data_IF_406138016275
#
_entry.id   IF_406138016275
#
_cell.length_a   1.000
_cell.length_b   1.000
_cell.length_c   1.000
_cell.angle_alpha   90.00
_cell.angle_beta   90.00
_cell.angle_gamma   90.00
#
_symmetry.space_group_name_H-M   'P 1'
#
loop_
_entity.id
_entity.type
_entity.pdbx_description
1 polymer ?
#
# COMPACT_ATOMS: atom_id res chain seq x y z
N UNK A 1 31.35 25.09 -23.14
CA UNK A 1 30.64 23.60 -23.73
C UNK A 1 30.86 22.27 -22.67
N UNK A 2 29.93 22.11 -21.76
CA UNK A 2 30.09 20.90 -21.20
C UNK A 2 30.08 19.72 -21.99
N UNK A 3 31.95 18.74 -21.96
CA UNK A 3 32.09 17.83 -22.80
C UNK A 3 31.09 16.74 -22.26
N UNK A 4 30.19 15.54 -23.52
CA UNK A 4 29.58 14.73 -23.22
C UNK A 4 30.36 13.25 -23.08
N UNK A 5 29.79 12.33 -21.52
CA UNK A 5 30.05 11.42 -20.84
C UNK A 5 30.35 10.08 -22.29
N UNK A 6 31.72 10.08 -21.81
CA UNK A 6 32.36 9.30 -23.45
C UNK A 6 31.44 7.76 -23.30
N UNK A 7 30.93 7.11 -22.34
CA UNK A 7 29.84 6.13 -22.35
C UNK A 7 28.59 6.38 -23.20
N UNK A 8 27.94 7.80 -22.88
CA UNK A 8 27.34 8.32 -23.00
C UNK A 8 26.99 8.58 -24.54
N UNK A 9 27.83 9.34 -25.29
CA UNK A 9 28.46 9.53 -26.67
C UNK A 9 28.06 7.70 -27.31
N UNK A 10 28.68 6.38 -26.80
CA UNK A 10 28.84 5.22 -27.06
C UNK A 10 27.12 4.89 -27.02
N UNK A 11 26.73 5.19 -26.02
CA UNK A 11 24.71 4.80 -26.06
C UNK A 11 24.47 5.56 -27.28
N UNK A 12 24.72 7.05 -27.76
CA UNK A 12 23.70 7.77 -28.36
C UNK A 12 24.52 6.98 -29.94
N UNK A 13 25.13 6.82 -30.26
CA UNK A 13 25.76 6.23 -31.52
C UNK A 13 25.59 4.99 -31.95
N UNK A 14 24.58 4.10 -30.88
CA UNK A 14 24.00 3.39 -31.37
C UNK A 14 22.91 3.26 -31.64
N UNK A 15 22.26 4.72 -31.82
CA UNK A 15 20.69 5.13 -31.54
C UNK A 15 19.87 6.10 -33.11
N UNK A 16 19.40 5.68 -33.56
CA UNK A 16 18.47 6.56 -34.81
C UNK A 16 18.06 7.89 -34.58
N UNK A 17 18.21 9.05 -35.48
CA UNK A 17 17.25 10.05 -35.29
C UNK A 17 17.43 10.80 -33.98
N UNK A 18 19.03 10.86 -33.40
CA UNK A 18 19.62 11.35 -32.18
C UNK A 18 19.41 12.86 -32.25
N UNK A 19 18.74 13.43 -31.53
CA UNK A 19 18.01 14.93 -31.47
C UNK A 19 18.39 15.67 -29.77
N UNK A 20 19.70 16.71 -29.83
CA UNK A 20 19.62 17.07 -28.51
C UNK A 20 18.47 17.82 -27.85
N UNK A 21 18.53 17.81 -26.86
CA UNK A 21 17.37 18.84 -25.65
C UNK A 21 18.04 20.17 -24.90
N UNK A 22 17.42 21.06 -24.44
CA UNK A 22 17.86 22.22 -23.87
C UNK A 22 18.52 21.68 -22.60
N UNK A 23 18.16 20.65 -21.71
CA UNK A 23 18.64 19.93 -20.47
C UNK A 23 19.43 18.76 -20.36
N UNK A 24 20.03 19.08 -21.40
CA UNK A 24 21.30 17.72 -21.54
C UNK A 24 20.47 16.66 -21.66
N UNK A 25 19.44 16.72 -22.19
CA UNK A 25 18.99 14.74 -22.57
C UNK A 25 18.74 15.00 -24.42
N UNK A 26 18.43 14.02 -24.54
CA UNK A 26 18.42 13.58 -26.31
C UNK A 26 16.75 12.91 -25.74
N UNK A 27 16.28 12.94 -27.39
CA UNK A 27 15.63 12.10 -27.68
C UNK A 27 16.29 11.07 -29.09
N UNK A 28 15.50 10.10 -29.85
CA UNK A 28 15.84 9.00 -31.32
C UNK A 28 14.38 8.47 -31.13
N UNK A 29 14.70 7.35 -31.70
CA UNK A 29 13.59 6.40 -32.48
C UNK A 29 14.21 5.68 -31.56
N UNK A 30 12.91 4.62 -30.79
CA UNK A 30 12.97 3.32 -30.15
C UNK A 30 13.69 2.29 -31.27
N UNK A 31 14.26 1.72 -30.59
CA UNK A 31 15.17 0.51 -31.83
C UNK A 31 14.23 -0.50 -31.33
N UNK A 32 13.20 -0.85 -30.58
CA UNK A 32 12.15 -2.28 -30.53
C UNK A 32 11.23 -1.87 -31.30
N UNK A 33 10.45 -1.12 -30.85
CA UNK A 33 8.85 -0.79 -31.60
C UNK A 33 9.09 -0.05 -33.15
N UNK A 34 10.54 0.11 -33.22
CA UNK A 34 10.43 0.95 -34.57
C UNK A 34 9.73 1.89 -35.51
N UNK A 35 8.45 2.67 -34.33
CA UNK A 35 7.63 3.37 -34.75
C UNK A 35 7.76 4.94 -35.66
N UNK A 36 6.93 5.21 -36.28
CA UNK A 36 7.13 6.57 -37.09
C UNK A 36 7.94 7.54 -36.69
N UNK A 37 7.60 7.63 -35.45
CA UNK A 37 7.99 8.92 -34.26
C UNK A 37 9.19 8.88 -33.98
N UNK A 38 10.22 9.83 -34.21
CA UNK A 38 11.55 9.71 -33.77
C UNK A 38 12.12 10.56 -32.71
N UNK A 39 10.61 10.57 -31.63
CA UNK A 39 11.03 11.35 -30.67
C UNK A 39 10.65 10.03 -29.27
N UNK A 40 10.33 8.90 -29.49
CA UNK A 40 9.77 7.74 -28.75
C UNK A 40 10.90 7.24 -27.89
N UNK A 41 11.68 7.91 -27.41
CA UNK A 41 13.10 7.62 -26.43
C UNK A 41 13.38 8.87 -26.21
N UNK A 42 13.34 8.71 -24.59
CA UNK A 42 14.52 9.79 -24.09
C UNK A 42 16.01 8.86 -23.43
N UNK A 43 16.86 10.18 -23.55
CA UNK A 43 18.10 9.71 -23.35
C UNK A 43 18.63 10.68 -22.09
N UNK A 44 18.74 10.34 -21.01
CA UNK A 44 19.45 11.41 -20.56
C UNK A 44 21.00 10.92 -19.51
N UNK A 45 21.54 11.39 -19.27
CA UNK A 45 23.06 11.23 -18.04
C UNK A 45 22.10 11.20 -16.84
N UNK A 46 22.54 10.77 -15.53
CA UNK A 46 22.31 10.84 -14.54
C UNK A 46 23.56 11.09 -14.09
N UNK A 47 23.41 11.51 -12.39
CA UNK A 47 24.74 11.60 -11.48
C UNK A 47 25.19 9.85 -11.16
N UNK A 48 24.71 8.90 -11.60
CA UNK A 48 25.09 7.72 -11.87
C UNK A 48 25.41 6.40 -13.54
N UNK A 49 24.25 6.96 -13.55
CA UNK A 49 23.88 6.31 -14.67
C UNK A 49 23.20 6.76 -15.80
N UNK A 50 23.42 6.36 -17.21
CA UNK A 50 22.55 6.96 -18.43
C UNK A 50 21.00 5.98 -18.02
N UNK A 51 20.31 6.95 -18.08
CA UNK A 51 18.63 6.20 -18.26
C UNK A 51 18.24 6.42 -19.43
N UNK A 52 17.53 5.10 -20.14
CA UNK A 52 16.74 5.03 -21.62
C UNK A 52 15.16 4.80 -21.08
N UNK A 53 14.34 5.79 -21.50
CA UNK A 53 13.11 5.52 -21.23
C UNK A 53 12.50 5.61 -22.49
N UNK A 54 11.16 4.44 -22.93
CA UNK A 54 10.62 4.53 -24.27
C UNK A 54 9.01 5.31 -23.84
N UNK A 55 8.56 5.78 -24.63
CA UNK A 55 7.25 6.74 -24.00
C UNK A 55 6.06 5.78 -24.54
N UNK A 56 6.38 5.01 -25.24
CA UNK A 56 5.53 3.63 -25.93
C UNK A 56 5.35 2.40 -25.19
N UNK A 57 6.15 2.18 -24.00
CA UNK A 57 6.42 1.09 -22.72
C UNK A 57 6.80 -0.15 -23.57
N UNK A 58 8.27 -0.05 -24.14
CA UNK A 58 8.68 -1.09 -24.83
C UNK A 58 9.85 -1.30 -23.62
N UNK A 59 9.83 -2.76 -23.16
CA UNK A 59 10.48 -3.40 -22.08
C UNK A 59 12.10 -2.90 -22.04
N UNK A 60 12.52 -2.30 -20.91
CA UNK A 60 14.26 -1.73 -20.47
C UNK A 60 15.09 -2.30 -20.86
N UNK A 61 14.77 -4.08 -20.86
CA UNK A 61 15.68 -4.97 -21.32
C UNK A 61 15.66 -5.42 -22.35
N UNK A 62 15.09 -5.68 -23.03
CA UNK A 62 14.93 -6.02 -24.37
C UNK A 62 15.14 -4.45 -25.13
N UNK A 63 15.35 -3.19 -25.03
CA UNK A 63 15.78 -2.12 -25.35
C UNK A 63 17.94 -2.13 -25.31
N UNK A 64 18.13 -2.20 -24.31
CA UNK A 64 19.30 -3.03 -24.03
C UNK A 64 19.81 -3.99 -24.64
N UNK A 65 19.47 -4.81 -24.86
CA UNK A 65 19.37 -6.35 -25.99
C UNK A 65 19.38 -5.93 -27.19
N UNK A 66 18.64 -5.00 -27.42
CA UNK A 66 18.90 -4.71 -29.81
C UNK A 66 19.98 -3.53 -29.74
N UNK A 67 20.21 -2.72 -28.50
CA UNK A 67 21.27 -1.85 -28.54
C UNK A 67 22.54 -2.41 -28.54
N UNK A 68 22.85 -3.97 -27.96
CA UNK A 68 23.81 -4.69 -27.67
C UNK A 68 24.74 -3.88 -26.93
N UNK A 69 23.85 -3.39 -25.72
CA UNK A 69 24.27 -2.38 -24.43
C UNK A 69 23.76 -3.63 -23.04
N UNK A 70 25.59 -3.57 -22.46
CA UNK A 70 25.50 -4.54 -21.06
C UNK A 70 25.26 -3.42 -20.01
N UNK A 71 25.53 -4.02 -18.89
CA UNK A 71 24.69 -3.01 -18.13
C UNK A 71 26.07 -1.84 -17.25
N UNK A 72 27.16 -2.71 -17.52
CA UNK A 72 28.51 -1.81 -17.35
C UNK A 72 28.90 -0.51 -17.95
N UNK A 73 27.94 -0.70 -19.26
CA UNK A 73 28.09 0.35 -20.27
C UNK A 73 27.24 1.71 -19.78
N UNK A 74 26.04 1.59 -19.15
CA UNK A 74 25.14 2.36 -18.46
C UNK A 74 25.66 3.10 -17.42
N UNK A 75 26.56 2.33 -16.58
CA UNK A 75 27.33 2.98 -15.42
C UNK A 75 28.02 4.16 -15.40
N UNK A 76 27.87 5.38 -14.87
CA UNK A 76 28.70 6.40 -14.94
C UNK A 76 29.44 7.03 -13.64
N UNK A 77 29.14 5.64 -12.63
CA UNK A 77 29.73 6.03 -11.22
C UNK A 77 30.91 4.96 -11.24
N UNK A 78 31.90 5.36 -11.54
CA UNK A 78 33.55 4.18 -11.22
C UNK A 78 33.55 3.98 -9.88
N UNK A 79 32.91 4.04 -9.04
CA UNK A 79 33.33 3.20 -7.59
C UNK A 79 32.93 1.64 -7.86
N UNK A 80 34.14 0.76 -7.96
CA UNK A 80 33.96 -0.73 -7.31
C UNK A 80 32.65 -0.98 -7.29
N UNK A 81 32.75 -2.00 -7.15
CA UNK A 81 31.08 -2.68 -7.30
C UNK A 81 31.54 -3.11 -5.80
N UNK A 82 32.48 -3.65 -5.15
CA UNK A 82 32.79 -4.22 -3.70
C UNK A 82 32.84 -3.29 -2.78
N UNK A 83 33.38 -1.85 -2.65
CA UNK A 83 33.02 -0.43 -2.08
C UNK A 83 32.03 0.43 -1.86
N UNK A 84 30.91 -0.19 -2.71
CA UNK A 84 29.52 0.38 -2.45
C UNK A 84 29.45 -0.57 -1.09
N UNK A 85 29.49 -0.07 0.38
CA UNK A 85 28.69 -0.60 1.59
C UNK A 85 27.32 0.02 1.10
N UNK A 86 26.20 -0.94 1.51
CA UNK A 86 24.98 -0.04 1.38
C UNK A 86 24.64 0.18 2.28
N UNK A 87 24.72 1.27 2.83
CA UNK A 87 23.85 1.87 4.09
C UNK A 87 23.03 0.89 4.79
N UNK A 88 23.77 0.09 5.26
CA UNK A 88 22.92 -0.60 6.46
C UNK A 88 21.53 0.37 6.95
N UNK A 89 19.94 0.43 6.60
CA UNK A 89 19.23 1.29 7.39
C UNK A 89 19.65 0.74 8.70
N UNK A 90 19.79 1.66 10.02
CA UNK A 90 20.07 1.06 11.05
C UNK A 90 18.38 1.07 11.59
N UNK A 91 18.01 -0.34 11.08
CA UNK A 91 16.44 -0.63 11.99
C UNK A 91 15.92 -0.55 13.45
N UNK A 92 17.20 -0.68 14.11
CA UNK A 92 16.90 -0.33 15.66
C UNK A 92 16.84 1.47 15.71
N UNK A 93 17.13 2.19 15.33
CA UNK A 93 17.07 3.70 15.16
C UNK A 93 15.39 3.83 14.65
N UNK A 94 15.53 3.03 13.08
CA UNK A 94 13.94 3.48 12.83
C UNK A 94 12.66 2.36 13.67
N UNK A 95 12.88 1.65 14.46
CA UNK A 95 12.27 1.31 15.63
C UNK A 95 11.98 1.76 16.94
N UNK A 96 13.23 2.38 17.10
CA UNK A 96 12.73 3.41 18.66
C UNK A 96 12.09 4.92 17.73
N UNK A 97 12.45 5.25 16.68
CA UNK A 97 11.33 6.32 16.27
C UNK A 97 10.23 5.90 16.16
N UNK A 98 9.71 5.36 15.35
CA UNK A 98 9.00 4.59 15.36
C UNK A 98 7.98 4.64 16.74
N UNK A 99 8.46 3.84 17.76
CA UNK A 99 8.08 4.20 19.18
C UNK A 99 8.02 5.61 19.04
N UNK A 100 8.64 6.19 19.40
CA UNK A 100 8.44 7.58 19.78
C UNK A 100 7.48 8.35 19.19
N UNK A 101 6.97 8.06 17.56
CA UNK A 101 6.21 8.75 17.51
C UNK A 101 4.87 7.92 17.30
N UNK A 102 5.03 7.05 18.07
CA UNK A 102 3.56 6.49 18.77
C UNK A 102 3.04 7.33 19.68
N UNK A 103 4.13 7.56 20.64
CA UNK A 103 4.44 8.41 22.30
C UNK A 103 3.43 9.56 22.01
N UNK A 104 4.31 10.42 21.09
CA UNK A 104 4.08 11.86 20.22
C UNK A 104 2.47 12.01 19.69
N UNK A 105 2.39 10.88 18.80
CA UNK A 105 0.81 11.32 18.79
C UNK A 105 -0.08 11.09 19.62
N UNK A 106 0.09 10.66 21.23
CA UNK A 106 -0.70 10.12 22.34
C UNK A 106 -1.03 12.31 23.01
N UNK A 107 0.41 12.65 22.73
CA UNK A 107 0.30 14.12 23.30
C UNK A 107 0.10 15.31 22.14
N UNK A 108 -0.50 15.25 20.93
CA UNK A 108 -1.09 15.68 19.74
C UNK A 108 -2.38 16.27 19.56
N UNK A 109 -3.52 16.89 20.56
CA UNK A 109 -4.60 17.03 21.03
C UNK A 109 -5.30 17.38 19.60
N UNK A 110 -4.10 18.16 19.17
CA UNK A 110 -4.94 18.95 17.56
C UNK A 110 -5.41 18.08 16.64
N UNK A 111 -3.60 17.09 16.17
CA UNK A 111 -4.24 16.00 15.34
C UNK A 111 -4.90 14.78 15.82
N UNK A 112 -5.23 14.46 16.87
CA UNK A 112 -6.25 13.42 17.28
C UNK A 112 -7.69 13.87 17.10
N UNK A 113 -7.77 15.67 17.69
CA UNK A 113 -9.07 16.16 17.51
C UNK A 113 -9.65 16.27 15.68
N UNK A 114 -8.35 15.99 14.93
CA UNK A 114 -8.71 16.01 13.41
C UNK A 114 -9.02 15.23 13.32
N UNK A 115 -8.13 13.69 13.46
CA UNK A 115 -8.50 12.32 13.11
C UNK A 115 -9.94 11.99 13.96
N UNK A 116 -10.10 12.57 14.83
CA UNK A 116 -11.55 11.75 15.32
C UNK A 116 -12.72 13.01 14.57
N UNK A 117 -12.40 14.29 14.56
CA UNK A 117 -13.94 15.27 14.25
C UNK A 117 -13.81 15.68 13.28
N UNK A 118 -12.39 15.32 12.24
CA UNK A 118 -12.18 16.83 11.22
C UNK A 118 -11.54 17.63 11.40
N UNK A 119 -11.85 18.74 10.21
CA UNK A 119 -11.15 20.11 10.43
C UNK A 119 -11.94 20.90 9.08
N UNK A 120 -11.86 22.44 9.66
CA UNK A 120 -12.36 23.25 8.46
C UNK A 120 -11.13 23.40 7.49
N UNK A 121 -11.68 23.65 5.96
CA UNK A 121 -10.33 24.15 5.01
C UNK A 121 -11.00 25.17 4.48
N UNK A 122 -9.94 25.99 4.66
CA UNK A 122 -10.52 27.72 4.15
C UNK A 122 -10.91 29.02 4.98
N UNK A 123 -10.81 30.26 4.42
CA UNK A 123 -11.30 31.04 5.07
C UNK A 123 -12.42 32.09 3.84
N UNK A 124 -13.41 32.23 4.93
CA UNK A 124 -14.11 33.30 4.71
C UNK A 124 -15.59 32.69 3.22
N UNK A 125 -14.83 32.54 2.20
CA UNK A 125 -14.94 32.58 0.60
C UNK A 125 -15.63 30.89 0.05
N UNK A 126 -14.90 29.80 0.98
CA UNK A 126 -14.04 28.37 0.09
C UNK A 126 -14.01 27.30 1.73
N UNK A 127 -15.08 27.51 2.46
CA UNK A 127 -15.00 26.72 3.78
C UNK A 127 -15.15 25.08 3.19
N UNK A 128 -14.54 24.52 2.98
CA UNK A 128 -14.36 22.68 2.58
C UNK A 128 -14.41 22.18 4.21
N UNK A 129 -15.63 21.50 4.67
CA UNK A 129 -15.50 20.51 5.83
C UNK A 129 -15.03 19.29 5.37
N UNK A 130 -14.05 19.30 5.80
CA UNK A 130 -13.21 17.81 5.62
C UNK A 130 -13.81 17.02 6.89
N UNK A 131 -14.54 15.78 7.02
CA UNK A 131 -14.93 14.81 7.82
C UNK A 131 -13.95 13.87 8.73
N UNK A 132 -13.70 14.09 9.94
CA UNK A 132 -13.03 13.12 10.91
C UNK A 132 -13.02 11.43 10.17
N UNK A 133 -12.38 10.84 10.56
CA UNK A 133 -12.35 9.18 10.38
C UNK A 133 -13.01 8.85 11.50
N UNK A 134 -13.33 9.54 12.42
CA UNK A 134 -13.62 8.71 14.02
C UNK A 134 -12.95 8.20 14.86
N UNK A 135 -11.61 8.38 14.42
CA UNK A 135 -10.87 7.06 15.24
C UNK A 135 -10.72 7.73 16.68
N UNK A 136 -10.54 6.84 17.93
CA UNK A 136 -10.06 6.73 19.04
C UNK A 136 -8.32 6.91 19.25
N UNK A 137 -8.36 7.69 20.52
CA UNK A 137 -6.80 7.59 20.83
C UNK A 137 -6.52 6.52 21.26
N UNK A 138 -7.35 5.45 21.80
CA UNK A 138 -7.54 4.18 22.56
C UNK A 138 -6.64 3.57 21.24
N UNK A 139 -7.50 3.68 20.22
CA UNK A 139 -7.36 2.15 19.03
C UNK A 139 -6.02 2.73 18.23
N UNK A 140 -5.37 4.20 17.90
CA UNK A 140 -4.29 4.20 17.93
C UNK A 140 -3.27 4.22 18.65
N UNK A 141 -3.41 4.05 19.78
CA UNK A 141 -1.90 3.89 20.78
C UNK A 141 -2.38 2.18 20.65
N UNK A 142 -3.45 1.55 20.68
CA UNK A 142 -3.46 -0.05 20.85
C UNK A 142 -2.38 -0.80 19.42
N UNK A 143 -2.68 -0.06 18.36
CA UNK A 143 -2.18 -0.21 17.28
C UNK A 143 -0.62 0.05 16.80
N UNK A 144 -0.15 0.71 17.93
CA UNK A 144 1.22 1.88 17.45
C UNK A 144 1.15 2.48 16.53
N UNK A 145 -0.03 3.40 16.00
CA UNK A 145 0.19 4.38 14.86
C UNK A 145 0.67 5.46 15.97
N UNK A 146 1.83 6.05 15.22
CA UNK A 146 2.39 7.41 15.38
C UNK A 146 1.93 8.22 14.68
N UNK A 147 2.74 9.91 14.85
CA UNK A 147 2.93 10.52 14.29
C UNK A 147 3.98 11.48 14.24
N UNK A 148 5.07 11.71 12.63
CA UNK A 148 6.03 11.87 12.48
C UNK A 148 6.25 13.39 12.78
N UNK A 149 5.21 13.87 12.61
CA UNK A 149 5.16 15.66 12.24
C UNK A 149 4.64 16.02 10.95
N UNK A 150 3.78 15.22 10.36
CA UNK A 150 3.31 15.09 8.70
C UNK A 150 2.62 13.92 8.38
N UNK A 151 2.62 12.75 8.49
CA UNK A 151 1.74 12.04 8.48
C UNK A 151 1.87 10.74 9.60
N UNK A 152 0.57 9.85 9.58
CA UNK A 152 0.66 8.99 10.54
C UNK A 152 1.96 8.17 10.07
N UNK A 153 2.02 7.49 11.20
CA UNK A 153 2.98 6.25 11.34
C UNK A 153 2.78 4.83 11.55
N UNK A 154 2.67 3.97 10.49
CA UNK A 154 2.57 2.45 11.12
C UNK A 154 3.23 1.80 11.11
N UNK A 155 3.52 1.12 11.88
CA UNK A 155 4.88 -0.01 12.01
C UNK A 155 4.53 -1.27 11.51
N UNK A 156 5.25 -1.69 10.34
CA UNK A 156 4.84 -3.26 9.37
C UNK A 156 5.98 -4.18 9.85
N UNK A 157 5.31 -5.86 10.04
CA UNK A 157 6.52 -6.43 10.79
C UNK A 157 6.15 -7.80 10.28
N UNK A 158 7.18 -8.31 9.97
CA UNK A 158 7.54 -9.64 9.54
C UNK A 158 6.87 -10.92 10.28
N UNK A 159 6.56 -11.71 10.49
CA UNK A 159 6.19 -12.79 10.71
C UNK A 159 6.82 -12.99 12.77
N UNK A 160 7.97 -13.31 12.39
CA UNK A 160 9.61 -13.43 13.40
C UNK A 160 9.25 -12.19 14.08
N UNK A 161 8.41 -11.19 14.04
CA UNK A 161 7.89 -9.94 14.82
C UNK A 161 8.77 -8.86 14.75
N UNK A 162 10.17 -8.81 13.63
CA UNK A 162 11.12 -7.77 13.15
C UNK A 162 10.45 -6.18 12.38
N UNK A 163 10.84 -5.67 12.34
CA UNK A 163 10.55 -4.02 11.94
C UNK A 163 11.04 -4.30 10.52
N UNK A 164 9.98 -4.09 9.49
CA UNK A 164 10.08 -4.44 8.42
C UNK A 164 10.26 -3.19 7.26
N UNK A 165 9.52 -2.86 7.80
CA UNK A 165 9.03 -1.63 7.31
C UNK A 165 8.06 -0.11 8.53
N UNK A 166 7.88 0.83 7.73
CA UNK A 166 7.23 1.94 8.78
C UNK A 166 6.34 2.97 7.70
N UNK A 167 4.82 2.58 7.55
CA UNK A 167 4.11 3.67 6.65
C UNK A 167 3.83 4.94 6.96
N UNK A 168 4.23 5.86 6.20
CA UNK A 168 3.53 7.05 6.30
C UNK A 168 2.12 7.19 5.59
N UNK A 169 1.15 7.39 6.23
CA UNK A 169 -0.62 7.50 6.20
C UNK A 169 -1.02 8.76 6.12
N UNK A 170 -1.55 9.05 4.81
CA UNK A 170 -2.54 10.52 5.37
C UNK A 170 -3.24 9.98 5.05
N UNK A 171 -4.51 10.08 6.08
CA UNK A 171 -6.05 9.59 5.59
C UNK A 171 -6.87 10.61 4.82
N UNK A 172 -6.75 12.05 5.27
CA UNK A 172 -7.31 13.04 4.45
C UNK A 172 -5.98 14.02 3.12
N UNK A 173 -5.03 12.98 2.46
CA UNK A 173 -4.46 13.14 0.98
C UNK A 173 -5.35 12.98 0.35
N UNK A 174 -5.60 13.89 -1.11
CA UNK A 174 -6.74 13.37 -2.78
C UNK A 174 -4.92 12.42 -3.35
N UNK A 175 -4.18 12.69 -3.02
CA UNK A 175 -3.50 11.88 -4.03
C UNK A 175 -2.46 10.88 -3.36
N UNK A 176 -1.54 10.16 -2.84
CA UNK A 176 -1.02 8.99 -2.54
C UNK A 176 -1.02 8.93 -0.97
N UNK A 177 -2.55 8.40 -0.68
CA UNK A 177 -2.59 8.27 1.03
C UNK A 177 -1.49 7.52 1.97
N UNK A 178 -0.97 6.55 1.20
CA UNK A 178 0.45 5.60 2.24
C UNK A 178 1.70 5.84 0.84
N UNK A 179 2.33 6.23 1.91
CA UNK A 179 3.87 5.99 1.21
C UNK A 179 4.75 4.63 1.81
N UNK A 180 5.46 3.32 0.87
CA UNK A 180 5.77 2.79 1.67
C UNK A 180 7.30 3.18 1.66
N UNK A 181 8.15 2.17 2.14
CA UNK A 181 10.14 2.15 1.96
C UNK A 181 9.62 1.72 0.52
N UNK A 182 10.92 2.53 0.18
CA UNK A 182 11.47 2.27 -1.52
C UNK A 182 12.04 0.60 -1.64
N UNK A 183 11.13 0.01 -2.29
CA UNK A 183 11.67 -1.58 -2.46
C UNK A 183 10.94 -2.71 -1.49
N UNK A 184 9.89 -2.10 -0.59
CA UNK A 184 9.46 -2.69 0.15
C UNK A 184 8.50 -3.39 -0.16
N UNK A 185 7.59 -4.64 -0.10
CA UNK A 185 6.27 -4.99 0.10
C UNK A 185 5.80 -4.54 1.10
N UNK A 186 4.34 -4.64 0.85
CA UNK A 186 3.34 -4.27 1.50
C UNK A 186 3.33 -5.96 2.68
N UNK A 187 3.09 -5.51 3.51
CA UNK A 187 2.61 -7.05 4.45
C UNK A 187 1.09 -6.45 4.85
N UNK A 188 0.40 -7.49 5.63
CA UNK A 188 -1.04 -7.06 6.18
C UNK A 188 -0.25 -6.39 7.75
N UNK A 189 -1.09 -5.94 7.87
CA UNK A 189 -0.85 -4.51 9.28
C UNK A 189 -2.24 -4.19 10.12
N UNK A 190 -2.13 -4.42 11.45
CA UNK A 190 -1.09 -4.73 11.83
C UNK A 190 -0.64 -6.25 11.71
N UNK A 191 0.69 -6.64 12.31
CA UNK A 191 0.81 -8.14 12.12
C UNK A 191 0.61 -8.76 12.71
N UNK A 192 -0.46 -10.10 11.90
CA UNK A 192 -1.16 -11.31 12.60
C UNK A 192 -1.15 -11.64 14.12
N UNK A 193 1.14 -12.14 13.97
CA UNK A 193 1.24 -12.60 14.97
C UNK A 193 1.44 -11.43 16.75
N UNK A 194 0.83 -10.43 16.40
CA UNK A 194 1.03 -9.42 17.63
C UNK A 194 -0.46 -9.12 17.96
N UNK A 195 -1.58 -9.55 17.23
CA UNK A 195 -2.90 -9.87 17.79
C UNK A 195 -2.53 -11.17 18.43
N UNK A 196 -3.55 -10.71 19.73
CA UNK A 196 -4.34 -11.74 20.49
C UNK A 196 -5.29 -12.46 19.86
N UNK A 197 -5.18 -14.22 19.64
CA UNK A 197 -5.95 -15.03 18.60
C UNK A 197 -7.18 -14.57 19.55
N UNK A 198 -8.03 -13.67 18.96
CA UNK A 198 -9.29 -13.15 19.41
C UNK A 198 -10.15 -14.52 18.87
N UNK A 199 -11.61 -14.50 19.16
CA UNK A 199 -12.45 -15.69 18.95
C UNK A 199 -12.71 -15.41 17.65
N UNK A 200 -12.70 -14.10 16.94
CA UNK A 200 -13.03 -13.54 15.64
C UNK A 200 -11.73 -13.04 15.13
N UNK A 201 -11.45 -12.65 13.62
CA UNK A 201 -10.59 -11.79 13.43
C UNK A 201 -11.64 -11.35 11.97
N UNK A 202 -11.54 -10.04 11.67
CA UNK A 202 -11.41 -9.39 10.87
C UNK A 202 -10.34 -8.72 10.02
N UNK A 203 -10.72 -9.47 8.65
CA UNK A 203 -10.25 -8.84 7.37
C UNK A 203 -10.68 -7.42 6.88
N UNK A 204 -9.96 -6.92 6.06
CA UNK A 204 -10.41 -5.16 5.61
C UNK A 204 -9.45 -4.92 4.92
N UNK A 205 -9.99 -4.31 3.95
CA UNK A 205 -9.03 -3.14 2.64
C UNK A 205 -8.67 -2.58 3.52
N UNK A 206 -7.09 -1.72 3.23
CA UNK A 206 -6.34 -0.63 3.99
C UNK A 206 -6.45 -0.71 5.23
N UNK A 207 -5.43 0.43 5.60
CA UNK A 207 -4.80 0.32 7.18
C UNK A 207 -5.94 1.24 7.75
N UNK A 208 -6.49 1.84 6.96
CA UNK A 208 -7.62 3.10 7.71
C UNK A 208 -8.85 1.84 8.19
N UNK A 209 -9.07 1.58 7.27
CA UNK A 209 -10.48 0.96 7.87
C UNK A 209 -10.40 -0.14 9.07
N UNK A 210 -8.65 -0.86 8.85
CA UNK A 210 -8.67 -1.58 10.48
C UNK A 210 -8.59 -0.88 11.50
N UNK A 211 -8.11 0.43 11.48
CA UNK A 211 -8.20 1.31 12.31
C UNK A 211 -9.94 1.42 13.15
N UNK A 212 -10.51 2.00 11.94
CA UNK A 212 -12.31 2.20 12.12
C UNK A 212 -12.54 0.65 13.08
N UNK A 213 -12.38 -0.24 12.59
CA UNK A 213 -12.74 -1.56 13.01
C UNK A 213 -12.14 -1.83 14.50
N UNK A 214 -11.27 -1.49 14.50
CA UNK A 214 -10.23 -1.45 16.31
C UNK A 214 -10.84 -0.20 16.96
N UNK A 215 -11.32 0.68 16.23
CA UNK A 215 -11.97 1.81 17.27
C UNK A 215 -13.56 1.71 17.91
N UNK A 216 -14.06 0.11 17.12
CA UNK A 216 -15.36 0.34 17.78
C UNK A 216 -14.73 -1.28 18.58
N UNK A 217 -13.85 -1.58 18.54
CA UNK A 217 -13.29 -2.48 19.79
C UNK A 217 -13.55 -3.71 19.08
N UNK A 218 -13.49 -3.78 18.14
CA UNK A 218 -13.41 -5.32 16.92
C UNK A 218 -11.51 -5.81 16.93
N UNK A 219 -11.17 -6.69 16.90
CA UNK A 219 -9.97 -7.32 16.39
C UNK A 219 -9.84 -7.21 14.54
N UNK A 220 -9.06 -6.74 14.31
CA UNK A 220 -8.66 -6.47 12.42
C UNK A 220 -7.44 -5.80 12.15
N UNK A 221 -7.39 -6.60 10.83
CA UNK A 221 -6.14 -6.72 9.67
C UNK A 221 -6.78 -6.02 8.68
N UNK A 222 -6.02 -4.88 8.43
CA UNK A 222 -5.84 -4.26 6.88
C UNK A 222 -5.16 -5.02 5.93
N UNK A 223 -5.51 -5.74 4.82
CA UNK A 223 -5.16 -6.28 3.73
C UNK A 223 -4.28 -5.37 2.70
N UNK A 224 -3.21 -4.61 2.45
CA UNK A 224 -2.91 -4.13 1.41
C UNK A 224 -3.71 -3.57 -0.05
N UNK A 225 -4.02 -2.95 -0.09
CA UNK A 225 -5.42 -2.76 -1.62
C UNK A 225 -4.13 -3.05 -2.74
N UNK A 226 -4.68 -3.85 -3.78
CA UNK A 226 -4.33 -4.11 -5.15
C UNK A 226 -4.09 -2.82 -6.00
N UNK A 227 -2.69 -3.21 -6.68
CA UNK A 227 -2.19 -1.75 -7.44
C UNK A 227 -2.48 -2.53 -8.72
N UNK A 228 -2.93 -3.50 -9.18
CA UNK A 228 -3.15 -4.12 -10.47
C UNK A 228 -4.53 -4.07 -10.63
N UNK A 229 -5.36 -4.41 -11.72
CA UNK A 229 -6.79 -5.22 -12.54
C UNK A 229 -6.32 -6.81 -12.21
N UNK A 230 -7.82 -7.34 -11.50
CA UNK A 230 -8.12 -8.32 -11.08
C UNK A 230 -7.96 -9.63 -12.51
N UNK A 231 -7.20 -10.60 -12.27
CA UNK A 231 -7.02 -11.35 -13.38
C UNK A 231 -8.90 -12.19 -13.77
N UNK A 232 -9.07 -13.04 -14.60
CA UNK A 232 -10.11 -13.74 -14.93
C UNK A 232 -9.92 -15.11 -14.74
N UNK A 233 -8.73 -15.64 -14.04
CA UNK A 233 -8.28 -17.22 -14.09
C UNK A 233 -8.90 -18.27 -12.78
N UNK A 234 -10.05 -18.96 -13.15
CA UNK A 234 -11.26 -19.29 -12.39
C UNK A 234 -10.40 -20.77 -11.78
N UNK A 235 -8.51 -20.87 -12.08
CA UNK A 235 -8.08 -21.55 -10.74
C UNK A 235 -7.72 -21.09 -9.63
N UNK A 236 -7.58 -19.64 -9.33
CA UNK A 236 -7.22 -18.82 -8.48
C UNK A 236 -8.31 -17.50 -8.27
N UNK A 237 -9.69 -17.72 -7.94
CA UNK A 237 -9.64 -16.13 -8.13
C UNK A 237 -8.85 -14.98 -7.75
N UNK A 238 -8.91 -14.26 -8.47
CA UNK A 238 -8.02 -13.27 -7.61
C UNK A 238 -6.30 -13.24 -7.87
N UNK A 239 -5.61 -14.31 -8.15
CA UNK A 239 -4.60 -14.46 -8.24
C UNK A 239 -3.48 -13.45 -9.06
N UNK A 240 -3.08 -12.09 -9.13
CA UNK A 240 -1.29 -11.78 -9.07
C UNK A 240 -0.42 -11.87 -8.19
N UNK A 241 0.60 -11.56 -8.41
CA UNK A 241 1.48 -10.60 -8.01
C UNK A 241 1.40 -9.20 -7.97
N UNK A 242 0.36 -8.54 -7.12
CA UNK A 242 -0.15 -7.55 -7.24
C UNK A 242 -1.58 -7.16 -7.15
N UNK A 243 -2.42 -8.29 -6.65
CA UNK A 243 -3.55 -8.30 -5.20
C UNK A 243 -2.43 -8.22 -4.06
N UNK A 244 -2.89 -7.30 -3.38
CA UNK A 244 -2.38 -7.19 -2.30
C UNK A 244 -2.62 -8.30 -1.12
N UNK A 245 -2.62 -9.60 -1.72
CA UNK A 245 -2.47 -10.53 -0.90
C UNK A 245 -1.77 -11.39 -1.09
N UNK A 246 -1.02 -12.31 -0.80
CA UNK A 246 -0.06 -13.13 -1.21
C UNK A 246 -0.52 -14.58 -0.30
N UNK A 247 -0.30 -15.94 -1.31
CA UNK A 247 -0.75 -16.90 -0.63
C UNK A 247 -0.18 -17.50 0.29
N UNK A 248 0.92 -17.51 0.73
CA UNK A 248 1.63 -17.77 1.89
C UNK A 248 1.45 -17.17 3.48
N UNK A 249 0.82 -16.24 3.44
CA UNK A 249 -0.01 -15.14 4.35
C UNK A 249 -0.74 -16.40 5.00
N UNK A 250 -1.53 -17.27 4.63
CA UNK A 250 -2.66 -17.89 4.63
C UNK A 250 -2.17 -18.46 6.20
N UNK A 251 -0.88 -19.57 6.17
CA UNK A 251 -0.61 -19.85 7.51
C UNK A 251 -0.46 -19.03 8.64
N UNK A 252 -0.20 -17.72 8.14
CA UNK A 252 -0.23 -16.65 9.27
C UNK A 252 -1.31 -16.04 10.24
N UNK A 253 -2.62 -16.97 10.15
CA UNK A 253 -3.41 -16.60 10.44
C UNK A 253 -4.24 -18.04 10.86
N UNK A 254 -3.30 -19.19 10.67
CA UNK A 254 -3.76 -20.43 11.47
C UNK A 254 -4.35 -20.11 12.80
N UNK A 255 -3.87 -19.12 13.71
CA UNK A 255 -3.87 -18.99 15.39
C UNK A 255 -5.54 -18.70 15.52
N UNK A 256 -6.21 -18.18 14.20
CA UNK A 256 -7.26 -17.05 14.87
C UNK A 256 -8.64 -18.56 14.22
N UNK A 257 -9.80 -18.18 15.99
CA UNK A 257 -10.67 -19.58 15.27
C UNK A 257 -11.48 -19.35 14.37
N UNK A 258 -11.61 -17.83 14.14
CA UNK A 258 -12.81 -17.94 13.11
C UNK A 258 -12.34 -16.27 12.01
N UNK A 259 -12.31 -16.10 10.69
CA UNK A 259 -12.29 -14.77 10.09
C UNK A 259 -13.02 -14.63 9.38
N UNK A 260 -13.45 -13.37 9.30
CA UNK A 260 -14.41 -12.94 8.50
C UNK A 260 -13.84 -12.19 8.07
N UNK A 261 -13.92 -11.80 6.28
CA UNK A 261 -13.42 -11.04 5.63
C UNK A 261 -14.53 -10.13 5.00
N UNK A 262 -14.24 -8.53 4.71
CA UNK A 262 -15.32 -7.72 4.70
C UNK A 262 -14.55 -6.76 3.06
N UNK A 263 -14.87 -7.28 1.88
CA UNK A 263 -14.13 -6.49 0.94
C UNK A 263 -14.85 -4.87 0.46
N UNK A 264 -14.16 -3.93 0.21
CA UNK A 264 -14.58 -2.81 -0.42
C UNK A 264 -15.68 -2.97 -1.25
N UNK A 265 -16.51 -1.82 -1.21
CA UNK A 265 -17.79 -2.03 -2.36
C UNK A 265 -17.23 -2.08 -3.44
N UNK A 266 -16.54 -2.90 -3.96
CA UNK A 266 -15.64 -2.87 -5.68
C UNK A 266 -15.33 -3.61 -6.00
N UNK A 267 -15.26 -4.11 -7.38
CA UNK A 267 -14.41 -5.47 -7.97
C UNK A 267 -13.27 -5.99 -7.70
N UNK A 268 -12.05 -5.07 -7.21
CA UNK A 268 -10.91 -5.03 -6.71
C UNK A 268 -11.22 -5.08 -5.03
N UNK A 269 -11.46 -4.72 -4.10
CA UNK A 269 -11.67 -5.52 -2.86
C UNK A 269 -12.72 -6.81 -2.84
N UNK A 270 -13.49 -7.18 -3.61
CA UNK A 270 -13.94 -8.45 -3.84
C UNK A 270 -13.40 -9.52 -4.21
N UNK A 271 -12.07 -9.05 -5.53
CA UNK A 271 -11.26 -10.01 -5.65
C UNK A 271 -10.72 -9.82 -4.52
N UNK A 272 -9.74 -8.96 -4.20
CA UNK A 272 -8.58 -9.01 -2.79
C UNK A 272 -9.64 -10.29 -1.32
N UNK A 273 -10.63 -10.18 -1.17
CA UNK A 273 -10.84 -11.00 -0.27
C UNK A 273 -11.58 -12.58 -0.85
N UNK A 274 -11.73 -12.23 -2.25
CA UNK A 274 -11.80 -13.76 -2.93
C UNK A 274 -10.90 -14.68 -2.39
N UNK A 275 -9.36 -14.39 -2.93
CA UNK A 275 -8.27 -14.66 -3.23
C UNK A 275 -8.07 -14.70 -1.74
N UNK A 276 -8.04 -14.14 -1.05
CA UNK A 276 -7.58 -14.79 0.83
C UNK A 276 -9.02 -15.91 0.93
N UNK A 277 -9.80 -15.97 1.11
CA UNK A 277 -10.75 -16.56 0.90
C UNK A 277 -10.71 -17.96 0.60
N UNK A 278 -10.07 -17.90 -0.77
CA UNK A 278 -9.81 -19.24 -1.55
C UNK A 278 -8.41 -20.20 -0.89
N UNK A 279 -7.40 -19.20 -0.44
CA UNK A 279 -6.13 -19.88 0.30
C UNK A 279 -6.57 -19.95 1.97
N UNK A 280 -7.34 -19.72 2.40
CA UNK A 280 -7.72 -19.76 3.52
C UNK A 280 -8.46 -21.56 3.45
N UNK A 281 -9.12 -21.76 3.01
CA UNK A 281 -9.92 -22.50 2.38
C UNK A 281 -9.07 -23.81 2.20
N UNK A 282 -8.30 -23.16 1.25
CA UNK A 282 -6.84 -24.62 1.02
C UNK A 282 -6.12 -25.22 2.41
N UNK A 283 -5.99 -23.96 3.09
CA UNK A 283 -5.50 -24.29 4.35
C UNK A 283 -5.90 -25.13 5.93
N UNK A 284 -7.64 -25.19 4.95
CA UNK A 284 -8.05 -25.58 6.27
C UNK A 284 -9.21 -24.76 7.32
N UNK A 285 -8.52 -23.29 6.83
CA UNK A 285 -8.54 -22.03 7.70
C UNK A 285 -10.63 -22.22 7.66
N UNK A 286 -11.23 -22.21 8.59
CA UNK A 286 -12.51 -21.35 8.76
C UNK A 286 -12.32 -19.91 8.53
N UNK A 287 -13.39 -19.14 7.46
CA UNK A 287 -13.51 -18.16 7.10
C UNK A 287 -14.69 -18.36 6.30
N UNK A 288 -15.10 -16.35 6.49
CA UNK A 288 -16.53 -16.14 5.75
C UNK A 288 -16.35 -14.41 5.27
N UNK A 289 -17.08 -14.53 4.09
CA UNK A 289 -17.08 -13.35 3.35
C UNK A 289 -17.87 -12.43 3.48
N UNK A 290 -18.08 -11.47 3.75
CA UNK A 290 -19.55 -11.01 3.45
C UNK A 290 -19.32 -9.35 2.91
N UNK A 291 -20.67 -9.24 2.23
CA UNK A 291 -20.07 -8.36 1.30
C UNK A 291 -21.64 -7.06 1.52
N UNK A 292 -21.62 -6.57 2.17
CA UNK A 292 -22.28 -5.88 2.62
C UNK A 292 -22.77 -4.47 1.75
N UNK A 293 -22.30 -4.82 0.34
CA UNK A 293 -22.78 -3.84 -1.15
C UNK A 293 -23.06 -4.55 -1.72
N UNK A 294 -23.61 -5.53 -1.74
CA UNK A 294 -23.40 -6.54 -2.98
C UNK A 294 -23.74 -6.06 -4.09
N UNK A 295 -24.53 -4.94 -4.23
CA UNK A 295 -25.36 -4.48 -5.54
C UNK A 295 -24.86 -3.48 -5.97
N UNK A 296 -23.65 -2.98 -5.11
CA UNK A 296 -23.07 -1.56 -4.95
C UNK A 296 -21.65 -1.77 -5.97
N UNK A 297 -21.11 -0.73 -6.80
CA UNK A 297 -19.61 -0.54 -7.16
C UNK A 297 -19.15 1.43 -7.21
N UNK A 298 -19.32 1.15 -5.76
CA UNK A 298 -18.57 2.84 -5.12
C UNK A 298 -17.61 2.80 -4.50
N UNK A 299 -16.97 1.65 -4.18
CA UNK A 299 -15.57 1.68 -3.50
C UNK A 299 -15.91 2.09 -1.67
N UNK A 300 -17.69 2.04 -1.41
CA UNK A 300 -17.81 2.42 0.27
C UNK A 300 -17.03 1.17 0.96
N UNK A 301 -16.39 1.69 2.05
CA UNK A 301 -16.03 0.48 2.95
C UNK A 301 -16.33 0.59 4.13
N UNK A 302 -16.69 -0.50 5.36
CA UNK A 302 -17.04 -0.72 6.37
C UNK A 302 -16.95 0.09 7.30
N UNK A 303 -16.00 0.39 7.47
CA UNK A 303 -15.61 1.92 8.07
C UNK A 303 -16.49 3.00 7.81
N UNK A 304 -17.14 2.91 6.86
CA UNK A 304 -17.66 4.41 6.50
C UNK A 304 -19.11 3.81 6.90
N UNK A 305 -19.70 2.68 6.92
CA UNK A 305 -20.97 2.35 7.56
C UNK A 305 -21.00 2.45 8.96
N UNK A 306 -19.52 2.26 10.14
CA UNK A 306 -19.45 2.21 11.35
C UNK A 306 -19.63 3.49 11.67
N UNK A 307 -18.36 4.52 11.14
CA UNK A 307 -18.50 5.67 11.85
C UNK A 307 -19.47 6.36 11.52
N UNK A 308 -20.46 6.61 10.26
CA UNK A 308 -21.76 7.52 10.59
C UNK A 308 -21.99 8.03 11.71
N UNK A 309 -22.16 7.18 13.15
CA UNK A 309 -22.59 7.38 14.44
C UNK A 309 -22.25 7.02 15.61
N UNK A 310 -20.82 6.31 15.44
CA UNK A 310 -19.70 5.47 16.36
C UNK A 310 -18.72 6.74 17.10
N UNK A 311 -19.99 8.09 17.86
CA UNK A 311 -19.29 9.18 18.05
C UNK A 311 -18.45 9.09 19.74
N UNK A 312 -19.37 8.25 20.81
CA UNK A 312 -19.06 7.98 21.61
C UNK A 312 -18.62 6.49 22.10
N UNK A 313 -18.67 5.86 23.76
CA UNK A 313 -18.64 4.69 24.35
C UNK A 313 -20.00 3.92 23.67
N UNK A 314 -20.79 4.47 23.51
CA UNK A 314 -22.12 3.46 24.03
C UNK A 314 -22.70 3.58 22.11
N UNK A 315 -22.27 4.36 21.57
CA UNK A 315 -22.53 4.12 19.84
C UNK A 315 -21.11 3.30 19.38
N UNK A 316 -19.92 3.20 20.10
CA UNK A 316 -19.15 2.28 19.45
C UNK A 316 -19.34 1.06 19.57
N UNK A 317 -19.86 0.89 20.89
CA UNK A 317 -20.58 -0.80 21.32
C UNK A 317 -21.75 -1.00 20.17
N UNK A 318 -22.99 0.09 20.50
CA UNK A 318 -23.99 -0.41 19.47
C UNK A 318 -23.26 -0.95 17.99
N UNK A 319 -22.27 0.04 17.42
CA UNK A 319 -21.81 -0.49 16.10
C UNK A 319 -21.30 -2.07 15.94
N UNK A 320 -20.05 -2.10 16.92
CA UNK A 320 -19.45 -3.70 17.52
C UNK A 320 -20.69 -4.29 17.55
N UNK A 321 -21.95 -4.20 18.40
CA UNK A 321 -23.40 -5.32 18.44
C UNK A 321 -23.89 -5.43 16.68
N UNK A 322 -23.99 -4.68 16.15
CA UNK A 322 -24.44 -4.79 14.92
C UNK A 322 -23.35 -5.54 13.84
N UNK A 323 -22.09 -5.32 13.88
CA UNK A 323 -20.74 -6.09 13.17
C UNK A 323 -21.68 -7.77 13.72
N UNK A 324 -21.59 -8.11 14.94
CA UNK A 324 -22.00 -9.21 15.48
C UNK A 324 -22.67 -9.98 15.18
N UNK A 325 -23.55 -9.56 15.14
CA UNK A 325 -25.35 -9.73 14.63
C UNK A 325 -25.15 -9.76 13.05
N UNK A 326 -24.94 -9.09 12.93
CA UNK A 326 -24.43 -9.67 10.84
C UNK A 326 -23.43 -10.60 10.64
N UNK A 327 -22.57 -10.57 11.40
CA UNK A 327 -21.81 -12.34 10.99
C UNK A 327 -22.72 -13.30 11.96
N UNK A 328 -23.50 -13.64 12.73
CA UNK A 328 -24.48 -14.29 13.65
C UNK A 328 -25.24 -14.77 12.64
N UNK A 329 -26.21 -13.50 11.61
CA UNK A 329 -27.16 -14.21 11.07
C UNK A 329 -26.62 -14.52 9.82
N UNK A 330 -25.98 -14.38 9.11
CA UNK A 330 -25.09 -14.97 8.14
C UNK A 330 -24.46 -16.43 8.28
N UNK A 331 -23.77 -16.49 9.22
CA UNK A 331 -23.60 -18.13 9.92
C UNK A 331 -24.67 -18.92 9.91
N UNK A 332 -25.81 -18.62 10.56
CA UNK A 332 -26.84 -19.61 10.29
C UNK A 332 -27.27 -19.72 9.27
N UNK A 333 -27.56 -18.61 8.17
CA UNK A 333 -27.94 -19.34 6.73
C UNK A 333 -26.82 -20.38 6.06
N UNK A 334 -25.69 -20.66 6.84
CA UNK A 334 -24.83 -21.96 6.27
C UNK A 334 -24.90 -22.99 7.42
N UNK A 335 -25.63 -23.17 7.94
CA UNK A 335 -25.60 -24.36 8.88
C UNK A 335 -26.87 -25.07 8.86
N UNK A 336 -28.32 -24.53 7.92
CA UNK A 336 -29.53 -24.95 7.36
C UNK A 336 -29.05 -25.62 6.38
#
# INVERSE_FOLDING_TARGET
>A
MSELHEKLEVVLSKLESVRPQANGTFRSRCPVHGGTSTDDMGIRAGAKWINLHCFAGCDYDEIRRVLGIEWSDLVLDDTPAGERKPRRRDWRAIELESYACAVRLQHEPEVLNRLRFGHVIGESAGMEIRNGRGWSAKALERLEVGWDGSRLTLPVRTSDGKLHDVLRYDPFATGRKILAGKGKSRLPWPSPERLDPAEVLFLVEGEGTAISMTTVGLTAIGLPGSVSKPTISTQRPGSWQGAGWHRKWAERFARFLRIVLFPDCDDQGRALMRAASYDFDKAGIENHVIDIGSKMNDGRDIGDHLLKSAWDTTSRKAARNVIRELVAERAEVLVA
#
